data_IF_456074364968
#
_entry.id   IF_456074364968
#
_cell.length_a   1.000
_cell.length_b   1.000
_cell.length_c   1.000
_cell.angle_alpha   90.00
_cell.angle_beta   90.00
_cell.angle_gamma   90.00
#
_symmetry.space_group_name_H-M   'P 1'
#
loop_
_entity.id
_entity.type
_entity.pdbx_description
1 polymer ?
#
# COMPACT_ATOMS: atom_id res chain seq x y z
N UNK A 1 34.58 -12.62 7.05
CA UNK A 1 34.50 -12.24 8.29
C UNK A 1 32.99 -12.72 9.38
N UNK A 2 33.37 -12.64 10.09
CA UNK A 2 31.93 -12.75 11.16
C UNK A 2 31.55 -11.72 11.09
N UNK A 3 29.75 -11.80 11.01
CA UNK A 3 28.84 -10.83 10.61
C UNK A 3 27.80 -11.14 10.52
N UNK A 4 26.84 -9.76 10.06
CA UNK A 4 25.56 -10.02 9.33
C UNK A 4 24.70 -11.09 10.17
N UNK A 5 24.91 -12.28 9.77
CA UNK A 5 24.15 -13.81 10.16
C UNK A 5 24.36 -14.00 11.68
N UNK A 6 25.78 -13.70 12.52
CA UNK A 6 25.79 -13.86 14.15
C UNK A 6 25.26 -12.99 14.35
N UNK A 7 25.64 -11.73 14.31
CA UNK A 7 24.81 -10.72 14.90
C UNK A 7 23.45 -10.59 15.01
N UNK A 8 22.63 -11.09 13.81
CA UNK A 8 21.22 -11.52 13.87
C UNK A 8 21.09 -12.79 15.00
N UNK A 9 21.71 -13.79 15.21
CA UNK A 9 21.89 -15.34 15.85
C UNK A 9 22.16 -14.76 17.17
N UNK A 10 22.90 -14.02 17.46
CA UNK A 10 23.18 -13.61 19.03
C UNK A 10 22.26 -12.50 19.36
N UNK A 11 21.68 -11.31 18.76
CA UNK A 11 20.09 -10.98 18.81
C UNK A 11 19.09 -11.45 19.37
N UNK A 12 19.15 -12.51 18.53
CA UNK A 12 17.52 -13.05 18.61
C UNK A 12 17.82 -13.96 19.75
N UNK A 13 19.05 -14.86 20.46
CA UNK A 13 18.89 -15.53 21.73
C UNK A 13 18.94 -14.07 22.61
N UNK A 14 19.38 -13.44 22.55
CA UNK A 14 19.75 -12.77 23.94
C UNK A 14 18.31 -11.86 24.07
N UNK A 15 17.74 -11.58 23.30
CA UNK A 15 16.85 -11.00 23.40
C UNK A 15 15.22 -12.01 23.59
N UNK A 16 14.98 -12.80 22.53
CA UNK A 16 14.21 -13.71 22.52
C UNK A 16 13.87 -14.98 23.32
N UNK A 17 15.35 -15.46 23.72
CA UNK A 17 16.08 -16.92 23.79
C UNK A 17 16.45 -17.95 22.89
N UNK A 18 16.47 -18.96 23.71
CA UNK A 18 17.31 -20.08 22.29
C UNK A 18 16.47 -20.34 21.14
N UNK A 19 14.82 -20.21 21.42
CA UNK A 19 14.07 -20.59 20.63
C UNK A 19 12.95 -19.55 20.74
N UNK A 20 11.92 -19.27 19.58
CA UNK A 20 10.91 -18.29 19.58
C UNK A 20 10.00 -18.83 18.81
N UNK A 21 8.69 -17.76 18.78
CA UNK A 21 7.29 -18.52 17.66
C UNK A 21 7.50 -18.08 16.15
N UNK A 22 8.22 -17.06 16.12
CA UNK A 22 8.31 -16.42 14.79
C UNK A 22 9.27 -15.85 14.44
N UNK A 23 10.14 -16.07 13.02
CA UNK A 23 11.10 -15.38 12.62
C UNK A 23 10.64 -14.95 11.07
N UNK A 24 11.03 -13.89 10.95
CA UNK A 24 10.17 -13.35 9.42
C UNK A 24 11.33 -12.55 8.68
N UNK A 25 11.39 -12.21 7.71
CA UNK A 25 12.38 -11.84 6.56
C UNK A 25 11.47 -11.23 5.32
N UNK A 26 12.27 -10.78 4.30
CA UNK A 26 12.24 -10.73 2.84
C UNK A 26 12.99 -12.23 2.02
N UNK A 27 12.21 -12.69 1.06
CA UNK A 27 12.25 -13.91 0.25
C UNK A 27 13.71 -14.53 -0.26
N UNK A 28 14.31 -13.21 0.04
CA UNK A 28 15.90 -13.24 0.13
C UNK A 28 16.76 -13.43 1.14
N UNK A 29 16.83 -13.48 2.18
CA UNK A 29 16.87 -14.26 3.30
C UNK A 29 17.15 -15.41 3.57
N UNK A 30 16.36 -16.02 3.10
CA UNK A 30 15.99 -17.52 2.96
C UNK A 30 17.12 -18.29 2.87
N UNK A 31 18.03 -17.93 1.88
CA UNK A 31 19.08 -18.43 1.67
C UNK A 31 20.36 -16.81 1.54
N UNK A 32 21.33 -17.13 1.78
CA UNK A 32 22.05 -18.05 2.49
C UNK A 32 21.91 -17.65 4.05
N UNK A 33 20.91 -16.31 4.40
CA UNK A 33 21.08 -15.75 5.87
C UNK A 33 20.52 -16.25 6.95
N UNK A 34 19.16 -16.77 6.75
CA UNK A 34 18.15 -17.47 7.56
C UNK A 34 18.99 -19.05 7.90
N UNK A 35 19.26 -19.73 6.99
CA UNK A 35 20.06 -20.74 6.62
C UNK A 35 20.94 -20.88 7.85
N UNK A 36 22.20 -19.67 7.65
CA UNK A 36 22.93 -19.62 8.54
C UNK A 36 22.91 -19.40 10.16
N UNK A 37 21.94 -18.66 10.40
CA UNK A 37 21.00 -17.97 11.25
C UNK A 37 20.77 -19.73 11.82
N UNK A 38 20.17 -20.63 11.27
CA UNK A 38 19.38 -21.70 11.47
C UNK A 38 20.62 -22.79 11.81
N UNK A 39 21.90 -22.95 11.71
CA UNK A 39 22.90 -23.83 11.51
C UNK A 39 23.45 -22.98 12.98
N UNK A 40 24.24 -22.01 12.68
CA UNK A 40 24.56 -21.19 14.19
C UNK A 40 23.98 -21.55 15.62
N UNK A 41 22.21 -20.73 15.65
CA UNK A 41 21.90 -21.23 16.54
C UNK A 41 21.35 -22.52 17.18
N UNK A 42 21.03 -23.14 16.32
CA UNK A 42 20.93 -25.13 16.76
C UNK A 42 22.02 -25.47 16.90
N UNK A 43 23.27 -25.39 16.57
CA UNK A 43 24.53 -26.02 16.74
C UNK A 43 25.57 -25.51 18.00
N UNK A 44 25.04 -24.04 18.42
CA UNK A 44 25.51 -23.22 19.70
C UNK A 44 24.87 -23.80 20.73
N UNK A 45 23.70 -23.70 20.91
CA UNK A 45 22.79 -23.95 21.79
C UNK A 45 22.27 -25.26 21.93
N UNK A 46 22.68 -26.15 21.10
CA UNK A 46 21.89 -28.10 21.10
C UNK A 46 20.33 -27.92 21.20
N UNK A 47 19.85 -27.05 19.70
CA UNK A 47 18.46 -26.96 20.01
C UNK A 47 18.20 -27.91 17.97
N UNK A 48 17.12 -28.28 18.63
CA UNK A 48 16.48 -28.64 17.50
C UNK A 48 15.66 -27.83 16.12
N UNK A 49 15.53 -26.78 16.97
CA UNK A 49 15.19 -25.76 16.09
C UNK A 49 15.00 -23.91 16.73
N UNK A 50 14.89 -23.06 15.78
CA UNK A 50 15.43 -21.98 16.15
C UNK A 50 14.07 -20.77 16.39
N UNK A 51 13.43 -21.24 15.35
CA UNK A 51 11.65 -20.80 15.00
C UNK A 51 11.19 -21.60 15.04
N UNK A 52 9.75 -21.49 15.26
CA UNK A 52 8.55 -22.17 15.02
C UNK A 52 7.85 -22.26 14.06
N UNK A 53 7.82 -20.76 13.25
CA UNK A 53 7.19 -20.53 12.31
C UNK A 53 8.39 -19.17 11.39
N UNK A 54 8.08 -19.43 9.88
CA UNK A 54 9.49 -18.53 9.18
C UNK A 54 8.56 -18.14 8.07
N UNK A 55 8.21 -16.57 8.16
CA UNK A 55 7.65 -15.53 7.12
C UNK A 55 8.49 -14.92 6.16
N UNK A 56 8.05 -15.24 4.83
CA UNK A 56 9.18 -14.72 4.05
C UNK A 56 8.13 -13.75 2.80
N UNK A 57 8.20 -12.24 3.04
CA UNK A 57 7.85 -11.54 2.44
C UNK A 57 8.05 -10.89 0.69
N UNK A 58 7.15 -11.24 -0.49
CA UNK A 58 7.60 -10.58 -1.60
C UNK A 58 8.87 -9.53 -1.33
N UNK A 59 9.29 -9.35 -2.34
CA UNK A 59 9.98 -8.18 -2.81
C UNK A 59 8.71 -6.86 -3.29
N UNK A 60 9.50 -5.45 -3.00
CA UNK A 60 8.37 -4.47 -3.20
C UNK A 60 9.14 -3.98 -4.82
N UNK A 61 8.44 -3.64 -5.87
CA UNK A 61 8.47 -3.17 -6.87
C UNK A 61 7.40 -1.63 -7.05
N UNK A 62 8.25 -0.62 -7.72
CA UNK A 62 7.70 0.26 -7.79
C UNK A 62 7.49 0.77 -9.36
N UNK A 63 6.20 0.77 -9.88
CA UNK A 63 5.70 0.97 -11.43
C UNK A 63 6.35 -0.24 -12.41
N UNK A 64 6.77 -1.31 -11.39
CA UNK A 64 7.14 -2.41 -12.15
C UNK A 64 8.35 -2.95 -12.18
N UNK A 65 9.28 -1.73 -11.83
CA UNK A 65 11.12 -1.63 -11.57
C UNK A 65 10.86 -1.90 -9.93
N UNK A 66 12.66 -2.68 -10.07
CA UNK A 66 12.52 -2.58 -8.31
C UNK A 66 12.56 -1.75 -7.59
N UNK A 67 12.18 -1.56 -6.61
CA UNK A 67 12.63 -0.22 -5.56
C UNK A 67 14.27 -0.34 -5.17
N UNK A 68 14.75 0.35 -5.90
CA UNK A 68 16.58 0.66 -5.23
C UNK A 68 16.97 2.38 -5.18
N UNK A 69 17.92 2.49 -4.42
CA UNK A 69 18.58 4.15 -4.46
C UNK A 69 19.26 4.24 -5.90
N UNK A 70 19.71 3.11 -6.69
CA UNK A 70 20.42 3.82 -8.05
C UNK A 70 19.53 4.14 -8.97
N UNK A 71 17.82 4.00 -8.99
CA UNK A 71 16.94 3.85 -9.73
C UNK A 71 16.44 5.28 -9.32
N UNK A 72 16.83 6.00 -7.97
CA UNK A 72 15.70 6.92 -7.19
C UNK A 72 14.74 6.85 -7.27
N UNK A 73 14.08 5.68 -7.27
CA UNK A 73 12.49 5.26 -7.06
C UNK A 73 11.74 4.87 -5.92
N UNK A 74 12.99 5.73 -4.79
CA UNK A 74 12.59 4.82 -3.01
C UNK A 74 11.19 5.85 -2.80
N UNK A 75 10.59 4.89 -2.38
CA UNK A 75 8.75 5.36 -1.83
C UNK A 75 8.98 5.04 -0.23
N UNK A 76 8.60 6.12 0.09
CA UNK A 76 8.59 5.89 1.91
C UNK A 76 7.11 5.84 1.93
N UNK A 77 6.42 5.61 3.20
CA UNK A 77 4.87 5.89 4.02
C UNK A 77 4.87 7.00 4.31
N UNK A 78 6.29 7.77 4.51
CA UNK A 78 5.85 9.53 4.83
C UNK A 78 6.38 10.14 3.80
N UNK A 79 6.44 9.67 2.56
CA UNK A 79 6.08 10.73 1.11
C UNK A 79 4.55 10.35 1.02
N UNK A 80 4.10 9.19 1.03
CA UNK A 80 2.75 8.58 0.91
C UNK A 80 1.87 10.16 1.43
N UNK A 81 2.11 9.89 2.97
CA UNK A 81 1.53 10.72 4.16
C UNK A 81 1.47 12.41 3.80
N UNK A 82 2.76 12.36 2.50
CA UNK A 82 3.01 14.16 2.29
C UNK A 82 2.11 14.31 1.27
N UNK A 83 1.90 13.48 0.41
CA UNK A 83 0.99 13.78 -0.98
C UNK A 83 -0.83 13.46 -0.64
N UNK A 84 -1.04 13.20 0.65
CA UNK A 84 -2.09 13.27 1.23
C UNK A 84 -3.00 12.09 1.27
N UNK A 85 -2.42 10.82 1.01
CA UNK A 85 -2.90 9.52 0.68
C UNK A 85 -3.51 9.01 2.67
N UNK A 86 -4.19 8.36 2.75
CA UNK A 86 -4.68 8.01 4.06
C UNK A 86 -3.68 6.67 4.65
N UNK A 87 -3.59 6.06 5.64
CA UNK A 87 -3.27 4.92 6.03
C UNK A 87 -3.98 4.39 5.83
N UNK A 88 -5.36 4.30 5.93
CA UNK A 88 -5.64 2.69 5.63
C UNK A 88 -5.63 2.98 3.93
N UNK A 89 -5.78 3.49 3.29
CA UNK A 89 -5.79 3.12 1.70
C UNK A 89 -4.37 2.63 1.39
N UNK A 90 -3.31 2.95 2.35
CA UNK A 90 -2.31 2.97 2.00
C UNK A 90 -1.57 0.89 2.82
N UNK A 91 -2.51 0.64 3.75
CA UNK A 91 -2.51 -0.63 4.05
C UNK A 91 -3.43 -1.41 3.31
N UNK A 92 -4.81 -1.12 2.63
CA UNK A 92 -5.55 -1.86 2.00
C UNK A 92 -4.53 -2.50 0.50
N UNK A 93 -3.71 -1.04 0.25
CA UNK A 93 -3.40 -1.49 -0.95
C UNK A 93 -1.83 -2.26 -0.72
N UNK A 94 -1.47 -2.32 -0.18
CA UNK A 94 -0.04 -3.62 0.63
C UNK A 94 -1.07 -4.80 0.51
N UNK A 95 -2.31 -5.23 1.37
CA UNK A 95 -3.22 -6.02 1.88
C UNK A 95 -3.77 -6.71 0.71
N UNK A 96 -3.86 -5.82 -0.61
CA UNK A 96 -4.55 -6.45 -1.46
C UNK A 96 -3.97 -7.23 -2.84
N UNK A 97 -2.37 -7.81 -2.30
CA UNK A 97 -1.16 -8.43 -2.75
C UNK A 97 -0.92 -9.61 -1.84
N UNK A 98 -0.87 -10.82 -1.82
CA UNK A 98 -0.36 -12.06 -0.91
C UNK A 98 1.11 -11.71 -0.55
N UNK A 99 1.55 -11.80 0.88
CA UNK A 99 2.92 -11.34 1.26
C UNK A 99 3.65 -12.10 0.83
N UNK A 100 3.61 -13.44 0.47
CA UNK A 100 4.73 -14.02 -0.34
C UNK A 100 4.43 -13.21 -1.62
N UNK A 101 4.13 -12.86 -2.69
CA UNK A 101 4.27 -12.17 -3.80
C UNK A 101 4.84 -10.93 -4.04
N UNK A 102 4.93 -10.90 -5.10
CA UNK A 102 6.20 -9.52 -5.16
C UNK A 102 4.79 -8.00 -5.40
N UNK A 103 4.99 -7.27 -4.39
CA UNK A 103 3.87 -6.17 -4.31
C UNK A 103 4.58 -5.06 -5.40
N UNK A 104 3.47 -5.03 -6.41
CA UNK A 104 3.76 -4.03 -7.65
C UNK A 104 3.43 -2.58 -7.33
N UNK A 105 3.83 -1.67 -6.39
CA UNK A 105 3.09 -0.89 -5.81
C UNK A 105 2.47 0.28 -7.53
N UNK A 106 1.27 0.72 -7.54
CA UNK A 106 0.71 1.75 -8.50
C UNK A 106 0.30 2.42 -8.03
N UNK A 107 0.82 3.72 -8.21
CA UNK A 107 -0.70 4.98 -7.98
C UNK A 107 -2.05 4.81 -7.97
N UNK A 108 -2.62 4.59 -9.18
CA UNK A 108 -3.39 4.12 -9.68
C UNK A 108 -4.58 3.32 -8.52
N UNK A 109 -3.79 2.01 -8.26
CA UNK A 109 -4.06 1.32 -7.19
C UNK A 109 -4.79 1.97 -6.06
N UNK A 110 -3.69 2.68 -5.20
CA UNK A 110 -3.92 3.66 -4.09
C UNK A 110 -4.82 4.14 -4.03
N UNK A 111 -5.23 4.91 -5.36
CA UNK A 111 -6.53 6.04 -5.82
C UNK A 111 -7.50 5.08 -5.49
N UNK A 112 -7.61 3.73 -6.81
CA UNK A 112 -8.88 2.90 -6.16
C UNK A 112 -9.42 2.51 -4.73
N UNK A 113 -7.98 2.55 -3.57
CA UNK A 113 -8.39 1.39 -2.59
C UNK A 113 -8.89 2.75 -1.38
N UNK A 114 -8.55 4.12 -1.67
CA UNK A 114 -9.32 5.21 -1.45
C UNK A 114 -10.36 5.31 -1.63
N UNK A 115 -10.61 5.10 -2.98
CA UNK A 115 -12.27 5.60 -3.45
C UNK A 115 -13.29 4.50 -2.68
N UNK A 116 -12.44 3.49 -2.72
CA UNK A 116 -13.45 2.29 -2.10
C UNK A 116 -13.77 1.96 -0.63
N UNK A 117 -12.87 2.44 -0.31
CA UNK A 117 -12.85 2.37 1.62
C UNK A 117 -13.97 4.04 2.05
N UNK A 118 -13.69 4.66 1.08
CA UNK A 118 -14.82 6.26 1.00
C UNK A 118 -15.67 5.65 0.73
N UNK A 119 -16.40 4.97 -0.51
CA UNK A 119 -17.60 3.99 -0.74
C UNK A 119 -18.01 3.22 0.61
N UNK A 120 -17.46 2.15 1.36
CA UNK A 120 -17.30 1.48 2.13
C UNK A 120 -17.89 2.05 3.76
N UNK A 121 -17.27 2.97 4.10
CA UNK A 121 -17.36 3.84 5.35
C UNK A 121 -18.59 4.51 5.16
N UNK A 122 -19.24 5.33 3.78
CA UNK A 122 -20.32 5.63 4.12
C UNK A 122 -21.83 5.22 4.41
N UNK A 123 -21.37 3.59 4.22
CA UNK A 123 -22.32 2.61 4.59
C UNK A 123 -22.64 2.80 6.11
N UNK A 124 -21.55 2.87 6.95
CA UNK A 124 -21.69 2.06 8.32
C UNK A 124 -22.06 2.98 9.12
N UNK A 125 -23.72 2.36 9.97
CA UNK A 125 -23.82 3.00 11.48
C UNK A 125 -22.77 2.52 12.33
N UNK A 126 -22.58 3.57 13.48
CA UNK A 126 -21.42 3.38 14.50
C UNK A 126 -21.85 2.68 15.53
N UNK A 127 -22.75 1.36 15.56
CA UNK A 127 -22.60 -0.15 16.06
C UNK A 127 -21.74 -0.53 16.61
N UNK A 128 -21.67 -0.94 18.37
CA UNK A 128 -20.75 -1.71 18.28
C UNK A 128 -21.07 -3.67 18.39
N UNK A 129 -20.34 -4.40 17.08
CA UNK A 129 -19.82 -5.21 17.37
C UNK A 129 -18.98 -5.72 16.39
N UNK A 130 -18.37 -6.78 17.11
CA UNK A 130 -16.75 -7.30 16.81
C UNK A 130 -16.80 -8.77 16.55
N UNK A 131 -17.58 -9.31 15.52
CA UNK A 131 -17.29 -10.62 15.22
C UNK A 131 -16.45 -10.53 13.87
N UNK A 132 -15.47 -11.53 13.54
CA UNK A 132 -14.97 -11.29 12.27
C UNK A 132 -15.83 -12.06 11.45
N UNK A 133 -16.35 -11.86 9.96
CA UNK A 133 -17.30 -13.21 8.95
C UNK A 133 -16.59 -14.12 8.94
N UNK A 134 -16.58 -15.55 9.07
CA UNK A 134 -16.51 -16.48 8.78
C UNK A 134 -15.69 -16.66 7.77
N UNK A 135 -15.96 -15.90 6.37
CA UNK A 135 -15.40 -16.29 4.99
C UNK A 135 -14.14 -15.29 5.08
N UNK A 136 -14.12 -14.07 5.92
CA UNK A 136 -12.64 -13.24 6.20
C UNK A 136 -11.84 -14.08 7.11
N UNK A 137 -12.24 -14.65 8.01
CA UNK A 137 -11.59 -15.56 8.78
C UNK A 137 -10.45 -16.82 8.17
N UNK A 138 -12.15 -17.42 7.68
CA UNK A 138 -11.15 -18.33 6.50
C UNK A 138 -10.53 -18.54 5.94
N UNK A 139 -10.28 -16.63 5.20
CA UNK A 139 -9.39 -16.36 4.21
C UNK A 139 -8.04 -16.16 4.59
N UNK A 140 -8.30 -15.89 5.91
CA UNK A 140 -6.74 -15.40 7.09
C UNK A 140 -6.15 -16.92 7.39
N UNK A 141 -6.84 -17.79 7.71
CA UNK A 141 -6.64 -19.09 7.76
C UNK A 141 -5.56 -19.95 6.86
N UNK A 142 -6.06 -19.76 5.29
CA UNK A 142 -5.03 -19.83 4.25
C UNK A 142 -4.30 -18.76 4.20
N UNK A 143 -2.81 -19.13 4.78
CA UNK A 143 -1.61 -18.63 4.43
C UNK A 143 -1.94 -16.88 4.95
N UNK A 144 -2.57 -16.55 5.87
CA UNK A 144 -3.06 -14.94 5.46
C UNK A 144 -3.60 -14.16 4.68
N UNK A 145 -4.14 -14.81 3.58
CA UNK A 145 -4.69 -14.65 2.44
C UNK A 145 -5.51 -13.25 2.12
N UNK A 146 -4.35 -12.29 2.82
CA UNK A 146 -5.33 -10.87 2.47
C UNK A 146 -6.41 -10.56 1.34
N UNK A 147 -5.38 -10.81 0.12
CA UNK A 147 -6.45 -11.33 -1.05
C UNK A 147 -7.86 -11.58 -0.88
N UNK A 148 -7.92 -12.58 -1.18
CA UNK A 148 -9.04 -12.83 -0.84
C UNK A 148 -10.03 -12.44 0.01
N UNK A 149 -9.56 -11.74 1.40
CA UNK A 149 -10.48 -11.36 2.48
C UNK A 149 -10.94 -10.13 2.07
N UNK A 150 -10.44 -9.54 0.64
CA UNK A 150 -10.55 -8.14 0.48
C UNK A 150 -11.58 -8.61 -0.53
N UNK A 151 -11.76 -9.48 -1.60
CA UNK A 151 -12.56 -10.21 -2.50
C UNK A 151 -13.42 -10.41 -1.39
N UNK A 152 -13.94 -11.18 -0.43
CA UNK A 152 -15.04 -11.05 0.19
C UNK A 152 -15.35 -10.30 0.70
N UNK A 153 -14.84 -9.07 1.29
CA UNK A 153 -15.13 -7.86 1.66
C UNK A 153 -16.02 -7.11 0.83
N UNK A 154 -15.36 -7.04 -1.18
CA UNK A 154 -16.18 -6.70 -1.94
C UNK A 154 -17.80 -7.54 -1.98
N UNK A 155 -17.70 -8.62 -1.49
CA UNK A 155 -18.98 -9.61 -1.67
C UNK A 155 -19.78 -9.18 -0.74
N UNK A 156 -19.32 -8.74 0.49
CA UNK A 156 -19.89 -8.42 1.73
C UNK A 156 -20.68 -7.07 1.08
N UNK A 157 -20.26 -6.19 0.88
CA UNK A 157 -20.78 -4.63 0.29
C UNK A 157 -21.58 -4.99 -1.29
N UNK A 158 -21.33 -6.06 -2.10
CA UNK A 158 -22.34 -6.22 -3.28
C UNK A 158 -23.23 -6.30 -2.76
N UNK A 159 -23.73 -7.35 -1.49
CA UNK A 159 -24.71 -8.10 -0.96
C UNK A 159 -25.30 -7.12 0.09
N UNK A 160 -24.79 -6.28 0.38
CA UNK A 160 -25.61 -4.82 1.43
C UNK A 160 -25.36 -5.47 2.85
N UNK A 161 -24.56 -6.65 3.00
CA UNK A 161 -24.45 -6.91 4.14
C UNK A 161 -23.39 -5.81 4.83
N UNK A 162 -23.41 -4.55 5.31
CA UNK A 162 -22.79 -3.58 5.80
C UNK A 162 -21.90 -3.71 7.37
N UNK A 163 -22.80 -4.62 8.09
CA UNK A 163 -22.55 -4.68 9.44
C UNK A 163 -21.09 -5.63 9.68
N UNK A 164 -21.19 -6.72 9.04
CA UNK A 164 -20.44 -8.03 8.75
C UNK A 164 -18.97 -7.20 8.03
N UNK A 165 -19.05 -6.25 6.90
CA UNK A 165 -18.63 -5.86 6.36
C UNK A 165 -17.30 -4.11 7.49
N UNK A 166 -18.20 -3.82 8.29
CA UNK A 166 -17.84 -3.14 9.30
C UNK A 166 -16.45 -3.73 9.96
N UNK A 167 -17.29 -4.77 10.60
CA UNK A 167 -16.21 -5.48 11.55
C UNK A 167 -15.41 -5.94 10.74
N UNK A 168 -15.21 -6.62 9.38
CA UNK A 168 -13.82 -6.62 9.06
C UNK A 168 -13.31 -5.74 8.38
N UNK A 169 -13.70 -4.22 8.16
CA UNK A 169 -12.69 -2.68 7.79
C UNK A 169 -12.37 -3.07 9.44
N UNK A 170 -12.84 -2.80 10.42
CA UNK A 170 -12.42 -2.55 12.00
C UNK A 170 -10.83 -3.45 11.95
N UNK A 171 -11.26 -4.58 11.60
CA UNK A 171 -10.01 -5.42 12.06
C UNK A 171 -9.50 -5.49 11.11
N UNK A 172 -9.03 -4.80 9.49
CA UNK A 172 -7.85 -4.82 9.01
C UNK A 172 -7.54 -3.49 9.27
N UNK A 173 -8.00 -2.66 10.50
CA UNK A 173 -8.11 -1.27 10.57
C UNK A 173 -7.90 -0.05 9.19
N UNK A 174 -9.12 -0.69 8.91
CA UNK A 174 -9.53 0.46 7.04
C UNK A 174 -10.64 1.49 7.66
N UNK A 175 -11.23 1.57 8.99
CA UNK A 175 -12.39 2.09 9.56
C UNK A 175 -11.42 3.25 9.77
N UNK A 176 -11.65 4.11 9.10
CA UNK A 176 -11.30 5.52 10.09
C UNK A 176 -12.34 6.79 9.03
N UNK A 177 -12.86 7.73 9.55
CA UNK A 177 -13.36 8.71 9.54
C UNK A 177 -12.76 9.55 7.88
N UNK A 178 -12.56 9.24 7.07
CA UNK A 178 -12.10 9.45 6.09
C UNK A 178 -13.55 10.66 5.83
N UNK A 179 -12.99 11.78 5.90
CA UNK A 179 -13.88 12.87 5.92
C UNK A 179 -13.93 13.04 4.22
N UNK A 180 -15.23 13.05 4.11
CA UNK A 180 -15.76 13.36 2.35
C UNK A 180 -15.71 14.80 2.23
N UNK A 181 -14.42 15.03 2.00
CA UNK A 181 -14.37 16.32 1.44
C UNK A 181 -13.67 16.09 0.02
N UNK A 182 -14.86 15.24 -0.64
CA UNK A 182 -15.00 15.24 -2.33
C UNK A 182 -15.69 16.49 -2.74
N UNK A 183 -14.64 17.59 -3.00
CA UNK A 183 -14.53 18.69 -3.21
C UNK A 183 -15.02 18.41 -4.58
N UNK A 184 -16.45 18.78 -5.55
CA UNK A 184 -16.80 19.02 -6.63
C UNK A 184 -15.92 20.19 -7.01
N UNK A 185 -15.02 19.84 -7.65
CA UNK A 185 -13.57 21.06 -8.56
C UNK A 185 -14.64 22.00 -8.80
N UNK A 186 -14.67 23.15 -8.29
CA UNK A 186 -15.53 24.06 -9.01
C UNK A 186 -14.97 24.54 -10.39
N UNK A 187 -16.05 24.75 -11.50
CA UNK A 187 -15.78 24.60 -12.52
C UNK A 187 -15.06 25.53 -13.39
N UNK A 188 -14.56 26.84 -12.60
CA UNK A 188 -13.33 27.12 -12.76
C UNK A 188 -11.70 27.54 -12.65
N UNK A 189 -11.69 25.64 -11.77
CA UNK A 189 -10.46 25.43 -11.26
C UNK A 189 -10.52 23.67 -12.64
N UNK A 190 -11.48 23.15 -13.01
CA UNK A 190 -11.70 21.94 -14.05
C UNK A 190 -11.19 22.94 -14.88
N UNK A 191 -11.08 23.73 -15.62
CA UNK A 191 -10.89 24.17 -16.99
C UNK A 191 -9.05 24.95 -16.93
N UNK A 192 -8.95 25.29 -15.66
CA UNK A 192 -7.57 25.70 -15.26
C UNK A 192 -6.33 24.39 -15.48
N UNK A 193 -7.21 23.17 -14.93
CA UNK A 193 -6.75 21.93 -14.80
C UNK A 193 -6.03 21.33 -16.46
N UNK A 194 -7.73 21.74 -16.89
CA UNK A 194 -7.52 21.33 -18.56
C UNK A 194 -6.48 21.94 -19.29
N UNK A 195 -6.38 23.12 -18.96
CA UNK A 195 -5.42 23.86 -19.80
C UNK A 195 -4.03 23.94 -19.27
N UNK A 196 -3.93 22.92 -17.76
CA UNK A 196 -2.37 22.79 -17.65
C UNK A 196 -1.86 21.53 -18.51
N UNK A 197 -3.16 20.72 -18.40
CA UNK A 197 -3.27 19.68 -19.25
C UNK A 197 -2.20 19.10 -20.69
N UNK A 198 -3.16 20.39 -21.32
CA UNK A 198 -2.95 20.96 -22.69
C UNK A 198 -1.71 21.46 -22.94
N UNK A 199 -0.64 22.62 -21.71
CA UNK A 199 0.26 22.78 -21.73
C UNK A 199 1.42 22.09 -21.65
N UNK A 200 1.06 20.54 -20.92
CA UNK A 200 1.70 19.29 -20.57
C UNK A 200 1.62 18.62 -21.80
N UNK A 201 0.71 18.69 -22.36
CA UNK A 201 0.43 17.90 -23.86
C UNK A 201 1.41 18.50 -24.77
N UNK A 202 1.56 19.85 -25.20
CA UNK A 202 2.33 20.44 -26.08
C UNK A 202 3.67 20.70 -25.69
N UNK A 203 3.95 20.57 -24.06
CA UNK A 203 5.20 20.19 -23.96
C UNK A 203 5.97 18.66 -24.59
N UNK A 204 5.06 17.90 -24.14
CA UNK A 204 5.64 16.64 -24.81
C UNK A 204 5.53 16.32 -26.11
N UNK A 205 4.46 16.87 -27.18
CA UNK A 205 4.62 17.20 -28.55
C UNK A 205 6.58 17.66 -28.92
N UNK A 206 6.41 18.95 -28.18
CA UNK A 206 8.12 19.84 -28.47
C UNK A 206 9.27 18.70 -28.04
N UNK A 207 8.69 17.69 -27.26
CA UNK A 207 10.33 16.77 -26.51
C UNK A 207 10.41 18.05 -25.26
N UNK A 208 10.20 18.59 -24.82
CA UNK A 208 10.32 19.20 -23.58
C UNK A 208 9.70 18.84 -22.22
N UNK A 209 10.41 17.36 -22.07
CA UNK A 209 9.97 16.30 -21.09
C UNK A 209 9.99 17.15 -19.83
N UNK A 210 11.40 17.92 -19.50
CA UNK A 210 11.55 18.62 -17.99
C UNK A 210 10.38 19.20 -17.86
N UNK A 211 9.61 19.95 -18.68
CA UNK A 211 8.61 20.72 -18.16
C UNK A 211 7.12 20.28 -17.83
N UNK A 212 7.03 18.88 -18.86
CA UNK A 212 5.83 17.86 -18.87
C UNK A 212 5.71 17.25 -17.54
N UNK A 213 7.05 16.73 -16.93
CA UNK A 213 7.21 16.05 -16.11
C UNK A 213 6.42 17.15 -14.36
N UNK A 214 7.11 18.23 -14.62
CA UNK A 214 6.87 19.14 -13.65
C UNK A 214 5.34 19.75 -13.54
N UNK A 215 4.96 19.72 -14.65
CA UNK A 215 3.65 20.28 -14.78
C UNK A 215 2.82 18.48 -14.54
N UNK A 216 3.21 17.60 -14.14
CA UNK A 216 2.39 16.45 -13.96
C UNK A 216 2.44 16.47 -12.26
N UNK A 217 4.16 16.46 -11.55
CA UNK A 217 4.65 16.26 -10.40
C UNK A 217 3.65 17.47 -9.69
N UNK A 218 3.36 19.37 -10.04
CA UNK A 218 2.48 20.36 -9.59
C UNK A 218 1.27 19.57 -9.93
N UNK A 219 0.04 19.31 -10.73
CA UNK A 219 -0.63 18.57 -10.55
C UNK A 219 -1.18 17.57 -9.45
N UNK A 220 -0.37 16.48 -9.75
CA UNK A 220 -0.21 15.48 -8.83
C UNK A 220 0.01 16.08 -6.83
N UNK A 221 1.09 16.85 -6.81
CA UNK A 221 0.81 17.59 -5.68
C UNK A 221 -0.57 17.99 -5.02
N UNK A 222 -1.36 18.71 -5.84
CA UNK A 222 -2.59 18.91 -5.21
C UNK A 222 -3.92 18.53 -5.69
N UNK A 223 -3.43 17.24 -5.83
CA UNK A 223 -4.14 15.99 -5.74
C UNK A 223 -5.04 15.48 -7.33
N UNK A 224 -4.51 16.18 -8.73
CA UNK A 224 -5.20 15.71 -9.51
C UNK A 224 -3.93 14.90 -10.41
N UNK A 225 -4.76 13.84 -10.42
CA UNK A 225 -4.29 12.94 -11.34
C UNK A 225 -4.69 12.28 -12.90
N UNK A 226 -3.23 12.76 -13.43
CA UNK A 226 -3.48 12.70 -14.94
C UNK A 226 -3.30 11.67 -15.23
N UNK A 227 -4.20 10.61 -16.29
CA UNK A 227 -4.23 9.47 -17.00
C UNK A 227 -3.90 9.66 -18.34
N UNK A 228 -3.28 8.86 -19.06
CA UNK A 228 -2.82 8.74 -20.35
C UNK A 228 -3.24 7.97 -21.09
N UNK A 229 -4.38 7.88 -21.96
CA UNK A 229 -4.61 7.42 -22.98
C UNK A 229 -4.26 7.42 -24.14
N UNK A 230 -4.45 6.27 -24.85
CA UNK A 230 -4.27 6.39 -26.63
C UNK A 230 -4.29 7.31 -27.30
N UNK A 231 -5.35 7.77 -27.01
CA UNK A 231 -5.82 9.00 -28.15
C UNK A 231 -6.15 10.71 -27.28
N UNK A 232 -6.43 10.34 -25.98
CA UNK A 232 -6.58 11.15 -25.33
C UNK A 232 -6.15 11.51 -23.70
N UNK A 233 -5.75 12.15 -23.29
CA UNK A 233 -5.34 12.66 -21.95
C UNK A 233 -6.59 12.88 -20.94
N UNK A 234 -6.91 12.29 -19.87
CA UNK A 234 -8.20 12.23 -18.51
C UNK A 234 -7.30 12.83 -17.63
N UNK A 235 -8.04 12.93 -16.33
CA UNK A 235 -7.80 13.38 -15.27
C UNK A 235 -8.83 12.97 -14.45
N UNK A 236 -8.11 13.15 -12.75
CA UNK A 236 -9.36 12.50 -12.18
C UNK A 236 -8.40 13.26 -10.92
N UNK A 237 -9.84 14.15 -10.17
CA UNK A 237 -9.61 14.71 -8.40
C UNK A 237 -9.27 13.20 -7.44
N UNK A 238 -8.17 13.51 -6.86
CA UNK A 238 -7.87 12.60 -5.22
C UNK A 238 -9.06 13.24 -4.51
N UNK A 239 -9.29 12.36 -3.40
CA UNK A 239 -10.06 12.77 -2.32
C UNK A 239 -9.64 14.31 -1.67
N UNK A 240 -8.80 14.68 -1.24
CA UNK A 240 -8.16 15.94 -0.90
C UNK A 240 -7.06 16.72 -1.96
N UNK A 241 -7.97 17.38 -2.96
CA UNK A 241 -8.21 18.56 -3.74
C UNK A 241 -7.66 19.36 -3.03
N UNK A 242 -6.36 19.65 -3.02
CA UNK A 242 -5.77 21.20 -2.66
C UNK A 242 -6.21 22.36 -3.00
N UNK A 243 -7.84 22.87 -3.24
CA UNK A 243 -8.50 23.86 -4.03
C UNK A 243 -7.32 24.76 -3.46
N UNK A 244 -7.13 25.84 -2.39
CA UNK A 244 -5.73 26.53 -2.33
C UNK A 244 -4.88 26.77 -3.47
N UNK A 245 -4.22 25.47 -2.94
CA UNK A 245 -2.81 25.33 -3.77
C UNK A 245 -2.84 24.95 -5.31
N UNK A 246 -4.13 24.81 -5.65
CA UNK A 246 -4.81 24.60 -7.47
C UNK A 246 -4.73 25.69 -7.82
N UNK A 247 -5.45 26.93 -7.18
CA UNK A 247 -5.84 27.96 -8.01
C UNK A 247 -4.13 28.79 -8.13
N UNK A 248 -3.18 28.48 -7.01
CA UNK A 248 -1.61 29.34 -7.07
C UNK A 248 -0.91 28.36 -8.31
N UNK A 249 -1.29 27.39 -8.77
CA UNK A 249 -0.71 26.56 -9.88
C UNK A 249 -1.37 27.30 -11.69
#
# INVERSE_FOLDING_TARGET
>A
RPGWHIECSAMAKDILGDQFDIHGGGIDLIFPHHENEIAQSTCSNNMKKFANFWLHNGFLKIEGEKMSKSLNNFLTVFDLIKRDFSGPAIRFNMLATHYRQPLDWKFERLVEAEKTLVKWNNEFDPKNQTVLPMQILNALLDDLNTPQSIYEMHQLFNNEKFDELRNACTFFGFSSKVTQESALIPADLSEKVDKLIEKRNNARMSKNFSLADKIREDLLSVGIIIKDGGQETTWESSQKLKIKKLKEL
#
